data_IF_521630544699
#
_entry.id   IF_521630544699
#
_cell.length_a   1.000
_cell.length_b   1.000
_cell.length_c   1.000
_cell.angle_alpha   90.00
_cell.angle_beta   90.00
_cell.angle_gamma   90.00
#
_symmetry.space_group_name_H-M   'P 1'
#
loop_
_entity.id
_entity.type
_entity.pdbx_description
1 polymer ?
#
# COMPACT_ATOMS: atom_id res chain seq x y z
N UNK A 1 -17.18 15.68 -21.61
CA UNK A 1 -16.76 14.77 -20.65
C UNK A 1 -14.88 15.63 -20.62
N UNK A 2 -14.61 15.60 -18.98
CA UNK A 2 -13.74 16.75 -19.04
C UNK A 2 -12.63 15.19 -18.87
N UNK A 3 -11.60 15.02 -19.51
CA UNK A 3 -10.78 14.31 -19.47
C UNK A 3 -9.77 14.62 -18.36
N UNK A 4 -9.56 13.34 -17.50
CA UNK A 4 -9.09 13.52 -16.25
C UNK A 4 -7.50 13.32 -16.79
N UNK A 5 -6.85 14.30 -17.06
CA UNK A 5 -5.38 14.20 -17.69
C UNK A 5 -4.85 14.73 -16.59
N UNK A 6 -4.20 13.59 -15.73
CA UNK A 6 -3.16 13.83 -15.43
C UNK A 6 -2.70 12.46 -15.96
N UNK A 7 -1.78 11.99 -16.62
CA UNK A 7 -0.98 11.04 -17.02
C UNK A 7 0.33 10.59 -15.81
N UNK A 8 -0.17 11.30 -14.31
CA UNK A 8 0.33 10.46 -13.20
C UNK A 8 0.01 9.16 -12.98
N UNK A 9 0.77 8.63 -12.48
CA UNK A 9 0.14 6.77 -11.54
C UNK A 9 -0.67 7.55 -10.61
N UNK A 10 -1.54 6.08 -10.37
CA UNK A 10 -2.75 6.89 -9.29
C UNK A 10 -1.75 6.36 -7.72
N UNK A 11 -1.65 7.05 -7.07
CA UNK A 11 -0.79 7.36 -5.62
C UNK A 11 0.79 8.18 -6.07
N UNK A 12 0.60 8.85 -6.78
CA UNK A 12 2.09 9.51 -6.77
C UNK A 12 2.30 10.53 -6.10
N UNK A 13 1.62 10.98 -5.47
CA UNK A 13 1.28 12.13 -4.45
C UNK A 13 1.50 11.60 -3.33
N UNK A 14 0.67 10.30 -3.28
CA UNK A 14 0.92 9.63 -2.01
C UNK A 14 2.92 8.93 -1.96
N UNK A 15 2.88 8.55 -2.74
CA UNK A 15 4.38 8.07 -2.59
C UNK A 15 5.73 8.56 -2.73
N UNK A 16 5.33 10.87 -3.00
CA UNK A 16 6.37 11.30 -2.27
C UNK A 16 6.36 11.23 -0.87
N UNK A 17 5.59 10.91 -0.12
CA UNK A 17 5.73 10.93 1.43
C UNK A 17 6.63 9.83 2.13
N UNK A 18 7.12 8.49 1.10
CA UNK A 18 7.88 7.45 1.54
C UNK A 18 8.97 7.68 0.62
N UNK A 19 10.27 6.92 1.78
CA UNK A 19 11.84 6.28 1.29
C UNK A 19 11.96 4.85 1.32
N UNK A 20 12.32 4.33 0.83
CA UNK A 20 12.82 3.10 1.17
C UNK A 20 13.54 2.62 2.37
N UNK A 21 13.17 2.36 3.22
CA UNK A 21 13.76 1.76 4.70
C UNK A 21 12.35 2.17 5.73
N UNK A 22 11.17 2.75 5.54
CA UNK A 22 10.20 3.36 6.18
C UNK A 22 9.87 2.03 6.83
N UNK A 23 10.03 2.38 8.00
CA UNK A 23 8.69 1.52 8.73
C UNK A 23 7.50 1.52 8.58
N UNK A 24 6.16 0.82 8.21
CA UNK A 24 4.90 0.74 7.43
C UNK A 24 4.39 -0.05 8.36
N UNK A 25 2.42 0.43 8.35
CA UNK A 25 1.60 -0.23 8.62
C UNK A 25 0.86 -0.35 7.18
N UNK A 26 -0.16 -1.08 6.83
CA UNK A 26 -1.15 -1.21 6.02
C UNK A 26 -2.58 -1.99 7.02
N UNK A 27 -3.74 -1.83 6.57
CA UNK A 27 -4.67 -2.52 6.70
C UNK A 27 -5.10 -3.42 5.65
N UNK A 28 -5.56 -5.03 6.33
CA UNK A 28 -6.49 -5.36 4.69
C UNK A 28 -7.69 -5.74 5.87
N UNK A 29 -8.80 -5.78 4.91
CA UNK A 29 -9.95 -6.09 5.52
C UNK A 29 -9.82 -7.40 4.93
N UNK A 30 -10.03 -8.45 6.00
CA UNK A 30 -10.37 -10.12 5.71
C UNK A 30 -11.99 -10.24 6.08
N UNK A 31 -11.71 -11.82 5.03
CA UNK A 31 -13.56 -11.88 5.15
C UNK A 31 -14.01 -11.90 6.85
N UNK A 32 -15.61 -11.89 6.68
CA UNK A 32 -16.14 -11.89 7.88
C UNK A 32 -15.75 -13.08 8.66
N UNK A 33 -15.43 -13.00 9.85
CA UNK A 33 -15.48 -13.78 10.83
C UNK A 33 -16.63 -15.15 10.64
N UNK A 34 -16.71 -15.86 11.91
CA UNK A 34 -17.98 -16.66 12.13
C UNK A 34 -19.37 -16.18 12.53
N UNK A 35 -19.32 -14.97 12.92
CA UNK A 35 -20.33 -14.66 13.24
C UNK A 35 -20.89 -13.37 12.60
N UNK A 36 -20.42 -13.12 11.08
CA UNK A 36 -20.39 -12.22 10.37
C UNK A 36 -19.92 -10.99 9.81
N UNK A 37 -19.20 -10.53 11.08
CA UNK A 37 -18.31 -9.49 11.64
C UNK A 37 -17.20 -9.16 10.33
N UNK A 38 -16.82 -8.14 9.98
CA UNK A 38 -15.71 -7.54 9.39
C UNK A 38 -14.54 -7.78 9.92
N UNK A 39 -13.58 -8.70 9.25
CA UNK A 39 -12.39 -8.62 10.62
C UNK A 39 -11.29 -7.70 9.94
N UNK A 40 -10.64 -7.32 10.60
CA UNK A 40 -9.59 -5.69 10.30
C UNK A 40 -8.02 -6.40 11.01
N UNK A 41 -7.47 -6.60 9.63
CA UNK A 41 -6.25 -6.86 10.06
C UNK A 41 -5.30 -5.80 10.05
N UNK A 42 -4.31 -5.69 10.62
CA UNK A 42 -3.11 -4.32 10.58
C UNK A 42 -1.76 -5.14 10.04
N UNK A 43 -1.28 -4.77 9.07
CA UNK A 43 0.32 -5.30 9.26
C UNK A 43 1.29 -4.28 9.19
N UNK A 44 2.49 -4.88 9.95
CA UNK A 44 3.43 -4.35 9.83
C UNK A 44 4.72 -4.45 8.58
N UNK A 45 5.95 -3.16 8.77
CA UNK A 45 6.74 -4.17 7.87
C UNK A 45 7.44 -2.74 7.06
N UNK A 46 9.13 -2.95 6.51
CA UNK A 46 9.70 -2.14 6.38
C UNK A 46 9.34 -2.07 4.38
N UNK A 47 9.11 -0.54 3.91
CA UNK A 47 9.10 -0.26 2.41
C UNK A 47 10.39 -0.77 1.84
N UNK A 48 10.72 -1.36 1.21
CA UNK A 48 11.71 -2.37 0.38
C UNK A 48 11.40 -1.34 -0.86
N UNK A 49 10.50 -1.43 -1.71
CA UNK A 49 10.76 -0.18 -3.29
C UNK A 49 9.00 0.12 -3.18
N UNK A 50 9.36 0.87 -4.30
CA UNK A 50 7.89 2.07 -4.45
C UNK A 50 8.25 1.22 -6.60
N UNK A 51 7.23 0.96 -6.33
CA UNK A 51 6.81 0.63 -7.75
C UNK A 51 5.86 0.90 -8.49
N UNK A 52 5.72 0.79 -10.01
CA UNK A 52 4.86 1.23 -10.86
C UNK A 52 3.87 -0.22 -11.75
N UNK A 53 2.69 0.02 -11.34
CA UNK A 53 2.00 -1.27 -12.42
C UNK A 53 0.39 -1.00 -12.79
N UNK A 54 0.30 -1.76 -13.53
CA UNK A 54 -1.02 -1.69 -14.31
C UNK A 54 -2.07 -2.16 -13.63
N UNK A 55 -3.66 -1.36 -13.13
CA UNK A 55 -4.42 -2.02 -12.66
C UNK A 55 -5.68 -2.08 -14.22
N UNK A 56 -5.84 -2.97 -14.57
CA UNK A 56 -6.31 -2.60 -16.19
C UNK A 56 -5.64 -1.34 -17.00
N UNK A 57 -6.73 -0.53 -17.37
CA UNK A 57 -6.30 0.76 -17.99
C UNK A 57 -5.20 1.95 -17.13
N UNK A 58 -4.75 1.86 -15.98
CA UNK A 58 -4.45 2.51 -15.51
C UNK A 58 -3.06 2.17 -14.44
N UNK A 59 -2.52 3.31 -14.77
CA UNK A 59 -1.22 2.67 -14.21
C UNK A 59 -1.28 2.96 -12.37
N UNK A 60 -0.37 2.78 -11.59
CA UNK A 60 -0.87 2.85 -10.18
C UNK A 60 0.05 2.12 -9.60
N UNK A 61 0.36 3.21 -8.55
CA UNK A 61 1.90 3.13 -7.88
C UNK A 61 1.83 2.31 -6.53
N UNK A 62 2.61 1.47 -5.98
CA UNK A 62 2.83 0.01 -4.98
C UNK A 62 3.82 0.24 -4.32
N UNK A 63 3.92 0.24 -3.16
CA UNK A 63 4.60 -0.01 -1.62
C UNK A 63 5.23 -1.50 -2.08
N UNK A 64 6.32 -2.13 -2.49
CA UNK A 64 6.69 -3.36 -2.15
C UNK A 64 7.53 -3.71 -0.60
N UNK A 65 6.31 -4.03 0.22
CA UNK A 65 6.84 -3.94 1.77
C UNK A 65 7.14 -5.72 2.32
N UNK A 66 8.51 -5.62 2.68
CA UNK A 66 8.78 -6.75 3.25
C UNK A 66 7.90 -6.79 5.15
N UNK A 67 6.76 -7.52 5.35
CA UNK A 67 6.28 -7.56 6.51
C UNK A 67 7.23 -8.61 7.58
N UNK A 68 7.18 -7.74 8.92
CA UNK A 68 7.86 -8.49 9.69
C UNK A 68 7.74 -9.46 9.86
N UNK A 69 6.53 -10.39 10.25
CA UNK A 69 6.85 -11.84 10.18
C UNK A 69 6.64 -12.57 9.21
N UNK A 70 6.71 -12.26 7.84
CA UNK A 70 7.40 -12.85 6.90
C UNK A 70 8.77 -12.95 6.08
N UNK A 71 9.05 -13.63 5.04
CA UNK A 71 10.12 -13.94 4.48
C UNK A 71 10.01 -13.26 3.06
N UNK A 72 8.91 -13.02 2.80
CA UNK A 72 8.01 -12.88 1.10
C UNK A 72 7.53 -11.47 0.87
N UNK A 73 8.76 -10.54 0.46
CA UNK A 73 7.58 -9.51 0.50
C UNK A 73 6.43 -9.55 -0.31
N UNK A 74 5.25 -8.60 0.24
CA UNK A 74 4.38 -7.82 -0.53
C UNK A 74 3.58 -6.90 -1.24
N UNK A 75 2.78 -6.83 -2.09
CA UNK A 75 2.85 -5.43 -3.02
C UNK A 75 1.34 -4.94 -2.47
N UNK A 76 1.65 -3.56 -1.73
CA UNK A 76 0.69 -3.15 -1.22
C UNK A 76 0.17 -1.85 -2.12
N UNK A 77 -1.26 -1.27 -2.53
CA UNK A 77 -1.53 0.19 -3.24
C UNK A 77 -0.59 1.22 -1.80
N UNK A 78 0.17 2.29 -2.65
CA UNK A 78 0.94 3.35 -1.29
C UNK A 78 -0.07 4.15 -0.95
N UNK A 79 -1.76 4.41 -1.51
CA UNK A 79 -2.76 4.88 -0.78
C UNK A 79 -2.98 4.26 0.41
N UNK A 80 -2.74 2.99 0.42
CA UNK A 80 -3.20 2.39 2.26
C UNK A 80 -1.49 2.05 3.00
N UNK A 81 -0.99 2.54 3.09
CA UNK A 81 0.42 2.36 3.24
C UNK A 81 0.29 3.73 4.47
N UNK A 82 0.69 3.85 5.90
CA UNK A 82 1.11 4.82 6.52
C UNK A 82 2.37 4.67 7.42
N UNK A 83 3.08 5.49 6.92
CA UNK A 83 4.57 6.05 8.09
C UNK A 83 4.38 5.39 9.32
N UNK A 84 5.31 4.56 9.90
CA UNK A 84 4.99 4.66 11.21
C UNK A 84 6.33 5.62 12.01
N UNK A 85 5.83 6.41 12.85
CA UNK A 85 6.44 7.65 13.37
C UNK A 85 7.10 7.27 14.56
N UNK A 86 8.47 7.07 14.72
CA UNK A 86 8.85 6.60 16.39
C UNK A 86 8.97 8.01 16.88
N UNK A 87 8.38 8.50 18.04
CA UNK A 87 8.44 9.74 18.82
C UNK A 87 9.93 9.65 19.38
#
# INVERSE_FOLDING_TARGET
MKKLRDNKAFGSETAEKFFVGDLVSWTIFNSKDEDGNLTKLTGHGILMNIVHNFLGDREVVFGKVLPLNSKNPIEILITNIKKIETN
#
